data_IF_062338589638
#
_entry.id   IF_062338589638
#
_cell.length_a   1.000
_cell.length_b   1.000
_cell.length_c   1.000
_cell.angle_alpha   90.00
_cell.angle_beta   90.00
_cell.angle_gamma   90.00
#
_symmetry.space_group_name_H-M   'P 1'
#
loop_
_entity.id
_entity.type
_entity.pdbx_description
1 polymer ?
#
# COMPACT_ATOMS: atom_id res chain seq x y z
N UNK A 1 -5.55 11.91 -2.00
CA UNK A 1 -6.68 12.26 -3.24
C UNK A 1 -7.41 11.07 -3.12
N UNK A 2 -9.05 11.17 -3.97
CA UNK A 2 -9.55 10.29 -3.78
C UNK A 2 -9.14 8.88 -4.59
N UNK A 3 -9.77 7.44 -4.53
CA UNK A 3 -9.19 6.35 -5.22
C UNK A 3 -9.46 6.07 -6.81
N UNK A 4 -10.79 7.41 -6.90
CA UNK A 4 -10.99 7.63 -8.10
C UNK A 4 -9.92 8.55 -8.46
N UNK A 5 -9.54 8.92 -8.12
CA UNK A 5 -8.53 9.97 -8.94
C UNK A 5 -7.80 9.44 -10.05
N UNK A 6 -7.93 9.78 -11.40
CA UNK A 6 -7.06 9.52 -13.00
C UNK A 6 -5.93 9.15 -13.03
N UNK A 7 -4.86 9.76 -11.69
CA UNK A 7 -3.74 9.57 -12.12
C UNK A 7 -3.54 8.07 -11.07
N UNK A 8 -4.29 8.43 -10.04
CA UNK A 8 -4.52 6.31 -9.02
C UNK A 8 -4.67 5.44 -10.35
N UNK A 9 -5.56 5.88 -10.57
CA UNK A 9 -6.75 4.32 -12.07
C UNK A 9 -5.37 4.43 -13.05
N UNK A 10 -4.72 5.78 -13.49
CA UNK A 10 -4.05 4.80 -14.79
C UNK A 10 -2.29 4.50 -13.99
N UNK A 11 -2.11 4.45 -12.83
CA UNK A 11 -0.76 3.74 -12.13
C UNK A 11 -1.57 2.40 -12.07
N UNK A 12 -2.56 2.24 -11.28
CA UNK A 12 -3.51 0.61 -11.17
C UNK A 12 -3.02 0.39 -12.53
N UNK A 13 -3.29 0.64 -13.93
CA UNK A 13 -3.09 0.25 -15.23
C UNK A 13 -2.03 -0.21 -15.85
N UNK A 14 -1.15 1.36 -15.11
CA UNK A 14 0.53 0.71 -15.54
C UNK A 14 0.80 -0.47 -15.21
N UNK A 15 1.19 -0.90 -14.07
CA UNK A 15 1.29 -2.09 -13.44
C UNK A 15 0.98 -3.40 -13.69
N UNK A 16 1.97 -4.32 -13.64
CA UNK A 16 1.64 -5.86 -13.83
C UNK A 16 0.32 -5.80 -12.98
N UNK A 17 -1.28 -6.56 -13.64
CA UNK A 17 -2.13 -7.16 -12.67
C UNK A 17 -1.79 -7.80 -11.16
N UNK A 18 -0.82 -8.55 -11.39
CA UNK A 18 -0.21 -9.15 -10.28
C UNK A 18 0.10 -7.91 -8.77
N UNK A 19 1.09 -6.88 -9.44
CA UNK A 19 1.54 -6.18 -8.61
C UNK A 19 0.41 -5.35 -8.16
N UNK A 20 -1.00 -4.95 -9.51
CA UNK A 20 -2.17 -3.95 -8.68
C UNK A 20 -2.70 -5.15 -7.22
N UNK A 21 -2.71 -6.11 -8.06
CA UNK A 21 -3.60 -7.41 -7.43
C UNK A 21 -2.84 -7.23 -5.47
N UNK A 22 -1.82 -7.34 -5.73
CA UNK A 22 -1.02 -7.57 -4.54
C UNK A 22 -0.62 -6.25 -3.56
N UNK A 23 -0.92 -5.19 -3.93
CA UNK A 23 -0.77 -3.85 -3.17
C UNK A 23 -1.80 -3.62 -2.67
N UNK A 24 -3.24 -4.01 -2.72
CA UNK A 24 -4.30 -4.25 -2.25
C UNK A 24 -4.62 -2.24 -2.45
N UNK A 25 -4.28 -1.16 -3.43
CA UNK A 25 -4.41 -0.24 -3.96
C UNK A 25 -6.01 0.11 -3.73
N UNK A 26 -6.54 -1.04 -5.06
CA UNK A 26 -7.70 -0.58 -5.54
C UNK A 26 -8.92 -1.05 -4.23
N UNK A 27 -8.61 -1.18 -2.92
CA UNK A 27 -9.72 -1.12 -1.93
C UNK A 27 -9.28 -0.61 -0.70
N UNK A 28 -8.83 0.18 -0.93
CA UNK A 28 -8.24 1.63 0.52
C UNK A 28 -9.83 1.58 0.40
N UNK A 29 -9.84 2.26 2.29
CA UNK A 29 -11.23 3.23 2.61
C UNK A 29 -10.39 4.17 3.02
N UNK A 30 -9.30 4.54 3.28
CA UNK A 30 -8.81 6.40 3.47
C UNK A 30 -8.55 7.08 2.19
N UNK A 31 -8.53 8.07 2.43
CA UNK A 31 -7.65 8.79 1.27
C UNK A 31 -6.74 8.24 0.72
N UNK A 32 -6.21 8.29 -0.62
CA UNK A 32 -4.75 7.74 -1.38
C UNK A 32 -3.30 9.03 -1.21
N UNK A 33 -2.33 8.76 0.04
CA UNK A 33 -1.51 9.01 -0.23
C UNK A 33 -0.58 8.74 -1.10
N UNK A 34 0.07 10.13 -2.13
CA UNK A 34 0.82 10.01 -3.48
C UNK A 34 2.03 10.89 -3.44
N UNK A 35 2.92 10.28 -4.02
CA UNK A 35 4.25 11.22 -4.32
C UNK A 35 4.17 11.25 -5.76
N UNK A 36 4.12 12.33 -6.29
CA UNK A 36 4.86 13.03 -7.71
C UNK A 36 6.08 12.91 -7.61
N UNK A 37 6.67 13.02 -8.99
CA UNK A 37 8.00 13.13 -9.58
C UNK A 37 7.58 13.80 -11.01
N UNK A 38 8.04 14.75 -11.22
CA UNK A 38 8.08 15.36 -12.82
C UNK A 38 6.51 15.07 -13.33
N UNK A 39 5.54 15.89 -12.39
CA UNK A 39 4.24 15.73 -12.34
C UNK A 39 3.43 14.40 -12.46
N UNK A 40 4.18 13.19 -12.68
CA UNK A 40 3.84 12.06 -12.87
C UNK A 40 3.81 11.33 -11.21
N UNK A 41 2.77 11.00 -11.24
CA UNK A 41 2.53 9.79 -9.71
C UNK A 41 3.13 8.70 -9.76
N UNK A 42 4.48 8.74 -8.87
CA UNK A 42 5.34 7.93 -8.58
C UNK A 42 5.24 6.74 -7.75
N UNK A 43 4.27 7.33 -6.59
CA UNK A 43 4.21 6.08 -5.33
C UNK A 43 2.55 6.28 -5.25
N UNK A 44 1.96 5.59 -4.40
CA UNK A 44 0.35 5.69 -3.67
C UNK A 44 0.48 4.83 -2.33
N UNK A 45 0.01 4.99 -1.17
CA UNK A 45 -0.19 4.64 -0.62
C UNK A 45 -1.49 4.50 0.62
N UNK A 46 -2.48 3.95 0.94
CA UNK A 46 -3.64 4.32 1.49
C UNK A 46 -3.75 3.06 2.80
N UNK A 47 -4.95 2.88 3.05
CA UNK A 47 -5.61 1.77 4.01
C UNK A 47 -7.13 0.98 3.87
N UNK A 48 -7.03 0.21 3.95
CA UNK A 48 -8.51 -0.61 4.30
C UNK A 48 -8.85 -0.74 5.80
N UNK A 49 -9.41 -0.20 6.33
CA UNK A 49 -10.08 0.08 7.60
C UNK A 49 -11.04 -1.98 7.84
N UNK A 50 -10.24 -2.22 8.95
CA UNK A 50 -10.27 -3.61 9.36
C UNK A 50 -11.01 -3.39 10.52
N UNK A 51 -11.68 -4.98 10.81
CA UNK A 51 -12.34 -4.97 12.57
C UNK A 51 -11.01 -4.41 13.53
N UNK A 52 -11.23 -4.11 14.94
CA UNK A 52 -10.40 -3.46 15.61
C UNK A 52 -9.29 -2.27 15.52
N UNK A 53 -10.25 -1.71 14.71
CA UNK A 53 -9.89 -0.62 15.00
C UNK A 53 -8.01 -0.42 13.49
N UNK A 54 -8.11 -1.32 12.98
CA UNK A 54 -6.69 -1.87 11.99
C UNK A 54 -6.69 -1.02 11.04
N UNK A 55 -5.69 -0.35 10.46
CA UNK A 55 -5.36 0.34 9.18
C UNK A 55 -4.60 -0.53 8.34
N UNK A 56 -5.57 -2.03 7.30
CA UNK A 56 -4.45 -2.41 6.60
C UNK A 56 -3.77 -1.38 5.54
N UNK A 57 -2.56 -1.72 5.81
CA UNK A 57 -1.23 -1.07 4.36
C UNK A 57 -1.70 -1.25 2.91
N UNK A 58 -1.97 -0.55 2.34
CA UNK A 58 -1.94 -0.66 0.90
C UNK A 58 -0.98 0.03 0.09
N UNK A 59 0.20 -0.45 -0.57
CA UNK A 59 0.91 0.28 -1.17
C UNK A 59 1.58 0.35 -2.51
N UNK A 60 0.95 0.91 -3.97
CA UNK A 60 2.40 0.60 -4.86
C UNK A 60 2.90 1.67 -5.74
N UNK A 61 4.42 1.68 -6.04
CA UNK A 61 4.93 2.36 -6.60
C UNK A 61 5.34 2.18 -8.20
N UNK A 62 4.91 3.10 -8.85
CA UNK A 62 5.27 2.84 -10.20
C UNK A 62 6.45 2.16 -10.63
N UNK A 63 6.98 1.20 -11.85
CA UNK A 63 7.72 0.15 -11.79
C UNK A 63 9.26 0.96 -12.30
N UNK A 64 8.92 2.16 -12.92
CA UNK A 64 10.30 3.09 -13.60
C UNK A 64 10.85 4.03 -12.32
N UNK A 65 10.07 4.13 -11.00
CA UNK A 65 10.00 4.65 -9.93
C UNK A 65 10.69 3.47 -8.37
N UNK A 66 10.74 2.29 -9.10
CA UNK A 66 11.37 1.52 -7.51
C UNK A 66 12.69 2.01 -7.15
N UNK A 67 12.49 1.94 -6.18
CA UNK A 67 14.49 1.90 -5.21
C UNK A 67 15.05 3.05 -4.90
N UNK A 68 13.93 3.82 -5.19
CA UNK A 68 14.01 5.33 -4.84
C UNK A 68 13.91 5.64 -3.66
N UNK A 69 13.21 5.22 -2.86
CA UNK A 69 12.08 5.28 -1.26
C UNK A 69 11.05 6.26 -1.16
N UNK A 70 10.75 6.06 -2.93
CA UNK A 70 9.22 6.76 -2.59
C UNK A 70 8.41 5.77 -2.34
N UNK A 71 8.03 4.33 -2.40
CA UNK A 71 6.84 3.72 -1.25
C UNK A 71 6.93 4.07 0.06
N UNK A 72 8.53 4.33 0.19
CA UNK A 72 8.12 4.56 2.18
C UNK A 72 7.76 5.90 2.51
N UNK A 73 8.10 7.50 1.67
CA UNK A 73 7.06 8.44 1.74
C UNK A 73 5.71 8.40 1.93
N UNK A 74 5.15 7.77 0.48
CA UNK A 74 3.99 7.80 0.17
C UNK A 74 3.16 6.99 1.68
N UNK A 75 4.21 5.80 2.04
CA UNK A 75 3.55 4.77 3.33
C UNK A 75 3.38 5.34 4.35
N UNK A 76 4.18 6.23 4.56
CA UNK A 76 4.98 7.30 5.74
C UNK A 76 3.49 8.47 6.25
N UNK A 77 2.99 8.73 5.30
CA UNK A 77 1.54 9.28 5.52
C UNK A 77 0.48 9.23 5.50
N UNK A 78 0.53 7.86 5.04
CA UNK A 78 -0.77 6.94 4.86
C UNK A 78 -1.01 6.55 6.86
N UNK A 79 0.02 6.06 7.37
CA UNK A 79 0.83 5.63 8.49
C UNK A 79 0.62 6.82 9.51
N UNK A 80 0.88 8.22 9.26
CA UNK A 80 1.01 9.38 9.99
C UNK A 80 -0.46 9.26 10.25
N UNK A 81 -1.71 8.78 9.08
CA UNK A 81 -3.22 9.46 9.30
C UNK A 81 -3.64 8.43 9.87
N UNK A 82 -3.30 7.12 9.67
CA UNK A 82 -4.08 6.21 10.74
C UNK A 82 -3.40 6.10 12.02
N UNK A 83 -2.50 6.49 12.59
CA UNK A 83 -2.17 6.50 13.76
C UNK A 83 -2.92 7.90 14.60
N UNK A 84 -3.12 8.60 13.83
CA UNK A 84 -4.11 10.43 14.28
C UNK A 84 -5.66 9.81 14.15
N UNK A 85 -6.06 9.25 13.29
CA UNK A 85 -7.12 8.50 13.25
C UNK A 85 -7.25 7.22 14.68
N UNK A 86 -6.63 7.16 15.31
CA UNK A 86 -6.63 5.98 16.52
C UNK A 86 -6.66 4.97 15.93
N UNK A 87 -6.36 4.28 14.40
CA UNK A 87 -5.99 3.31 14.38
C UNK A 87 -4.70 2.47 14.13
N UNK A 88 -4.67 0.67 14.63
CA UNK A 88 -3.77 0.44 13.97
C UNK A 88 -3.06 0.00 13.01
N UNK A 89 -1.93 1.09 12.55
CA UNK A 89 -1.34 0.25 11.74
C UNK A 89 -0.98 -1.29 11.57
N UNK A 90 -1.72 -2.32 10.21
CA UNK A 90 -1.08 -3.31 9.95
C UNK A 90 -0.63 -3.36 8.96
N UNK A 91 0.48 -4.18 8.27
CA UNK A 91 1.10 -4.60 6.70
C UNK A 91 1.00 -5.94 6.50
N UNK A 92 0.31 -6.53 5.45
CA UNK A 92 0.38 -8.07 5.07
C UNK A 92 1.65 -7.66 4.43
N UNK A 93 2.89 -7.47 4.20
CA UNK A 93 4.15 -7.48 3.40
C UNK A 93 4.62 -8.52 2.72
N UNK A 94 4.12 -9.35 1.84
CA UNK A 94 5.02 -10.19 1.27
C UNK A 94 6.51 -9.96 0.09
N UNK A 95 6.23 -9.20 -0.42
CA UNK A 95 7.74 -9.04 -1.04
C UNK A 95 8.59 -8.75 -0.06
N UNK A 96 10.02 -8.70 -0.60
CA UNK A 96 10.99 -8.59 0.62
C UNK A 96 11.09 -6.93 0.56
N UNK A 97 10.75 -6.28 -0.61
CA UNK A 97 10.80 -5.06 -1.03
C UNK A 97 9.85 -4.08 -0.28
N UNK A 98 8.72 -4.68 0.07
CA UNK A 98 7.63 -4.35 0.79
C UNK A 98 8.10 -4.43 2.42
N UNK A 99 8.77 -5.54 2.37
CA UNK A 99 9.00 -6.04 3.92
C UNK A 99 10.41 -4.72 4.46
N UNK A 100 11.08 -4.55 3.88
CA UNK A 100 12.06 -3.54 3.84
C UNK A 100 11.34 -1.89 4.45
N UNK A 101 10.23 -1.54 3.18
CA UNK A 101 9.53 -0.65 3.47
C UNK A 101 8.57 -0.21 4.70
N UNK A 102 8.41 -1.59 5.49
CA UNK A 102 7.56 -2.17 6.57
C UNK A 102 8.34 -1.98 7.66
N UNK A 103 9.79 -1.76 7.58
CA UNK A 103 10.17 -2.17 8.67
C UNK A 103 11.18 -0.59 8.43
N UNK A 104 11.94 0.33 7.35
CA UNK A 104 11.92 1.59 8.17
C UNK A 104 10.95 2.24 8.68
N UNK A 105 9.88 1.85 8.43
CA UNK A 105 8.61 2.60 9.11
C UNK A 105 8.52 2.41 10.89
N UNK A 106 8.99 1.36 11.29
CA UNK A 106 8.79 1.15 12.59
C UNK A 106 8.08 -0.49 12.92
N UNK A 107 7.81 -0.96 11.63
CA UNK A 107 6.94 -2.06 11.86
C UNK A 107 7.26 -3.00 12.22
N UNK A 108 7.52 -3.88 12.78
CA UNK A 108 7.56 -5.52 13.70
C UNK A 108 6.71 -6.37 12.82
N UNK A 109 7.91 -7.73 12.76
CA UNK A 109 7.14 -8.72 11.79
C UNK A 109 6.28 -9.60 12.77
N UNK A 110 5.52 -9.73 12.71
CA UNK A 110 4.65 -10.92 14.02
C UNK A 110 4.17 -12.15 13.65
N UNK A 111 4.24 -12.45 12.47
CA UNK A 111 4.47 -13.62 11.65
C UNK A 111 4.35 -13.75 10.09
N UNK A 112 3.40 -15.05 9.92
CA UNK A 112 3.35 -14.99 8.39
C UNK A 112 1.75 -15.25 8.11
N UNK A 113 1.37 -15.31 7.10
CA UNK A 113 -0.06 -15.38 6.01
C UNK A 113 0.26 -16.47 5.24
N UNK A 114 -0.62 -17.80 5.46
CA UNK A 114 -0.99 -18.48 4.25
C UNK A 114 -2.09 -18.79 3.71
N UNK A 115 -2.16 -18.71 2.43
CA UNK A 115 -3.28 -18.78 1.65
C UNK A 115 -3.58 -19.96 0.84
N UNK A 116 -4.65 -20.79 1.32
CA UNK A 116 -5.38 -21.97 0.20
C UNK A 116 -6.21 -21.49 -0.76
N UNK A 117 -6.07 -22.00 -2.18
CA UNK A 117 -7.16 -22.19 -2.86
C UNK A 117 -7.59 -23.63 -2.84
N UNK A 118 -8.50 -23.73 -2.57
CA UNK A 118 -9.65 -24.81 -2.56
C UNK A 118 -10.25 -25.17 -3.91
N UNK A 119 -9.68 -26.68 -4.26
CA UNK A 119 -10.43 -26.91 -5.79
C UNK A 119 -11.92 -26.97 -5.24
N UNK A 120 -13.18 -26.55 -6.35
CA UNK A 120 -14.55 -26.94 -6.11
C UNK A 120 -14.30 -28.58 -5.87
N UNK A 121 -15.49 -29.44 -5.47
CA UNK A 121 -15.47 -30.93 -5.66
C UNK A 121 -16.45 -30.96 -7.08
#
# INVERSE_FOLDING_TARGET
>A
VALDDPDVQALLKEVSVGDADESGIGEITSAAFVVREEGKLAAVAGYREWPGATAHMCILTAEAARGRGLAKRAAAAAVDHALTAGLLPQWRARPEASRRVASALGFRQLGAQLSFHLRPE
#
